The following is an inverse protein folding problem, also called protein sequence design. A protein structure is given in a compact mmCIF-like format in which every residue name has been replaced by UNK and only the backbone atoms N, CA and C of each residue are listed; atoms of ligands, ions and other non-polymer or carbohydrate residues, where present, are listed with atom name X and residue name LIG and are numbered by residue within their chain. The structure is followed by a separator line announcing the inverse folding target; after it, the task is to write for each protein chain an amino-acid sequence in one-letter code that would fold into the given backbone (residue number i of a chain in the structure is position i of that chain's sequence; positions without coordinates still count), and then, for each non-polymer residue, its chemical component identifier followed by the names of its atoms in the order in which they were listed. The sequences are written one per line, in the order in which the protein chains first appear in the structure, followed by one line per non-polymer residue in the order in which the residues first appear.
data_IF_891505108681
#
_entry.id   IF_891505108681
#
_cell.length_a   1.000
_cell.length_b   1.000
_cell.length_c   1.000
_cell.angle_alpha   90.00
_cell.angle_beta   90.00
_cell.angle_gamma   90.00
#
_symmetry.space_group_name_H-M   'P 1'
#
loop_
_entity.id
_entity.type
_entity.pdbx_description
1 polymer ?
#
# COMPACT_ATOMS: atom_id res chain seq x y z
N UNK A 1 14.32 -15.37 4.20
CA UNK A 1 14.77 -14.36 4.81
C UNK A 1 14.02 -13.85 3.61
N UNK A 2 13.41 -12.73 3.74
CA UNK A 2 12.23 -12.28 2.59
C UNK A 2 13.23 -10.84 1.65
N UNK A 3 13.31 -11.11 0.28
CA UNK A 3 13.91 -10.30 -0.24
C UNK A 3 13.25 -8.84 -1.23
N UNK A 4 14.28 -8.27 -2.02
CA UNK A 4 13.97 -7.09 -2.54
C UNK A 4 12.89 -7.94 -3.97
N UNK A 5 13.76 -8.80 -4.68
CA UNK A 5 13.33 -9.62 -5.54
C UNK A 5 11.99 -10.08 -5.51
N UNK A 6 11.95 -10.75 -3.94
CA UNK A 6 10.67 -11.51 -3.76
C UNK A 6 9.40 -10.34 -3.62
N UNK A 7 10.04 -9.38 -3.16
CA UNK A 7 9.18 -7.99 -2.48
C UNK A 7 8.13 -8.04 -4.55
N UNK A 8 9.00 -7.87 -5.17
CA UNK A 8 8.94 -7.18 -6.49
C UNK A 8 8.39 -8.11 -7.77
N UNK A 9 8.61 -9.34 -7.02
CA UNK A 9 7.82 -10.59 -7.62
C UNK A 9 6.53 -10.58 -6.95
N UNK A 10 6.24 -9.93 -5.76
CA UNK A 10 4.51 -10.64 -5.02
C UNK A 10 3.97 -9.17 -5.63
N UNK A 11 4.35 -8.10 -5.65
CA UNK A 11 4.09 -7.20 -5.84
C UNK A 11 3.39 -6.78 -7.40
N UNK A 12 4.00 -7.49 -8.12
CA UNK A 12 4.06 -7.64 -9.76
C UNK A 12 3.09 -8.93 -9.88
N UNK A 13 2.80 -10.33 -8.93
CA UNK A 13 1.63 -11.26 -9.23
C UNK A 13 0.35 -10.54 -9.61
N UNK A 14 0.00 -11.53 -10.37
CA UNK A 14 -1.41 -10.99 -10.77
C UNK A 14 -2.25 -11.63 -9.66
N UNK A 15 -3.61 -10.53 -9.32
CA UNK A 15 -3.86 -10.64 -8.39
C UNK A 15 -5.95 -10.72 -8.48
N UNK A 16 -6.07 -11.52 -7.43
CA UNK A 16 -8.02 -11.71 -7.54
C UNK A 16 -8.33 -11.48 -6.29
N UNK A 17 -9.59 -11.20 -6.57
CA UNK A 17 -10.78 -10.69 -5.20
C UNK A 17 -11.25 -12.24 -4.33
N UNK A 18 -10.86 -12.65 -3.32
CA UNK A 18 -11.06 -14.64 -2.64
C UNK A 18 -12.71 -14.10 -2.81
N UNK A 19 -13.62 -12.53 -2.28
CA UNK A 19 -14.55 -12.61 -2.76
C UNK A 19 -14.80 -11.92 -3.59
N UNK A 20 -15.76 -12.09 -4.80
CA UNK A 20 -15.81 -11.05 -6.15
C UNK A 20 -17.18 -10.09 -5.44
N UNK A 21 -18.04 -10.28 -4.42
CA UNK A 21 -18.93 -9.75 -4.19
C UNK A 21 -18.74 -8.97 -3.18
N UNK A 22 -17.35 -8.65 -2.68
CA UNK A 22 -16.92 -7.77 -1.50
C UNK A 22 -17.20 -6.20 -1.74
N UNK A 23 -17.78 -5.93 -1.11
CA UNK A 23 -18.12 -4.07 -1.05
C UNK A 23 -17.10 -3.52 0.14
N UNK A 24 -16.04 -2.54 -0.29
CA UNK A 24 -15.42 -1.94 0.43
C UNK A 24 -16.48 -0.78 1.36
N UNK A 25 -16.79 -0.57 2.35
CA UNK A 25 -17.44 0.42 2.74
C UNK A 25 -16.97 1.58 3.38
N UNK A 26 -16.99 3.21 3.22
CA UNK A 26 -15.87 3.78 3.32
C UNK A 26 -16.57 4.31 4.70
N UNK A 27 -17.42 4.22 5.15
CA UNK A 27 -18.24 4.70 6.48
C UNK A 27 -17.33 3.84 7.23
N UNK A 28 -16.73 2.63 7.02
CA UNK A 28 -15.85 2.02 7.90
C UNK A 28 -14.48 2.17 8.13
N UNK A 29 -14.35 2.35 9.36
CA UNK A 29 -12.87 2.85 9.55
C UNK A 29 -11.52 2.51 9.18
N UNK A 30 -11.97 1.01 9.07
CA UNK A 30 -10.99 -0.27 8.36
C UNK A 30 -11.57 -1.26 7.63
N UNK A 31 -11.43 -0.95 6.43
CA UNK A 31 -11.83 -2.43 5.13
C UNK A 31 -10.50 -3.22 5.30
N UNK A 32 -10.75 -4.49 5.05
CA UNK A 32 -9.69 -5.62 4.65
C UNK A 32 -10.61 -6.95 3.68
N UNK A 33 -9.54 -6.93 2.80
CA UNK A 33 -9.97 -7.31 1.35
C UNK A 33 -9.22 -8.58 1.11
N UNK A 34 -9.58 -9.92 1.25
CA UNK A 34 -8.57 -11.35 1.22
C UNK A 34 -8.47 -10.98 -0.23
N UNK A 35 -7.17 -11.28 -0.91
CA UNK A 35 -6.76 -11.49 -2.16
C UNK A 35 -5.79 -12.88 -2.05
N UNK A 36 -5.90 -13.31 -3.11
CA UNK A 36 -5.20 -14.99 -3.97
C UNK A 36 -4.70 -14.37 -5.36
N UNK A 37 -3.62 -15.44 -5.26
CA UNK A 37 -2.81 -15.53 -7.36
C UNK A 37 -3.53 -16.67 -7.23
N UNK A 38 -4.19 -16.79 -8.74
CA UNK A 38 -4.51 -18.48 -9.42
C UNK A 38 -2.97 -18.61 -10.12
N UNK A 39 -1.81 -17.99 -10.30
CA UNK A 39 -1.01 -18.23 -11.04
C UNK A 39 0.25 -18.56 -10.29
N UNK A 40 0.15 -18.65 -9.20
CA UNK A 40 1.09 -18.96 -7.11
C UNK A 40 0.07 -18.93 -6.41
N UNK A 41 -0.37 -20.23 -6.22
CA UNK A 41 -1.67 -20.62 -5.26
C UNK A 41 -1.01 -20.84 -3.61
N UNK A 42 0.15 -20.88 -3.67
CA UNK A 42 1.17 -20.34 -2.32
C UNK A 42 0.94 -19.57 -1.74
N UNK A 43 0.71 -18.26 -2.19
CA UNK A 43 0.46 -16.79 -1.56
C UNK A 43 -0.24 -15.97 -1.68
N UNK A 44 -1.12 -15.68 -0.35
CA UNK A 44 -2.28 -15.07 0.19
C UNK A 44 -1.60 -13.33 0.45
N UNK A 45 -2.17 -13.13 0.28
CA UNK A 45 -2.40 -11.27 0.71
C UNK A 45 -3.72 -10.73 1.23
N UNK A 46 -3.55 -9.76 1.83
CA UNK A 46 -5.03 -8.61 2.06
C UNK A 46 -4.86 -7.38 1.48
N UNK A 47 -5.57 -7.10 0.90
CA UNK A 47 -5.76 -5.43 1.12
C UNK A 47 -6.21 -4.98 2.18
N UNK A 48 -5.62 -3.82 2.84
CA UNK A 48 -6.47 -2.99 4.19
C UNK A 48 -6.29 -1.40 3.86
N UNK A 49 -7.76 -1.32 4.08
CA UNK A 49 -7.91 0.39 3.78
C UNK A 49 -8.30 1.07 5.00
N UNK A 50 -7.54 2.06 5.77
CA UNK A 50 -7.88 2.62 6.64
C UNK A 50 -8.28 3.86 6.77
N UNK A 51 -9.56 4.27 6.74
CA UNK A 51 -10.05 6.00 7.09
C UNK A 51 -10.52 6.43 8.49
N UNK A 52 -9.77 7.08 8.91
CA UNK A 52 -10.21 7.64 9.77
C UNK A 52 -10.92 9.13 10.37
N UNK A 53 -12.11 9.14 10.82
CA UNK A 53 -12.90 10.46 10.88
C UNK A 53 -12.01 11.85 10.93
N UNK A 54 -11.13 11.76 11.69
CA UNK A 54 -9.62 12.32 11.23
C UNK A 54 -8.94 12.34 10.20
N UNK A 55 -9.09 12.10 9.58
CA UNK A 55 -8.20 12.72 7.71
C UNK A 55 -6.93 11.37 7.77
N UNK A 56 -6.57 10.20 8.38
CA UNK A 56 -5.75 9.43 7.91
C UNK A 56 -6.34 8.70 7.02
N UNK A 57 -5.58 8.96 5.51
CA UNK A 57 -5.95 7.48 5.09
C UNK A 57 -4.62 6.58 4.74
N UNK A 58 -4.79 5.56 5.13
CA UNK A 58 -3.59 4.24 4.56
C UNK A 58 -4.06 3.38 3.62
N UNK A 59 -3.57 2.74 2.37
CA UNK A 59 -3.88 1.67 1.72
C UNK A 59 -2.50 0.99 1.71
N UNK A 60 -2.50 -0.37 1.75
CA UNK A 60 -1.45 -1.27 2.35
C UNK A 60 -1.78 -2.30 1.49
N UNK A 61 -1.04 -2.97 1.00
CA UNK A 61 -0.96 -4.73 0.99
C UNK A 61 0.37 -5.11 1.77
N UNK A 62 -0.26 -6.44 2.31
CA UNK A 62 0.41 -7.26 2.73
C UNK A 62 0.43 -8.92 2.13
N UNK A 63 1.26 -9.31 2.43
CA UNK A 63 1.70 -10.83 1.66
C UNK A 63 1.28 -11.81 3.16
N UNK A 64 0.89 -12.80 3.35
CA UNK A 64 0.64 -13.60 4.45
C UNK A 64 1.30 -14.58 4.65
N UNK A 65 1.79 -14.37 5.74
CA UNK A 65 2.86 -16.00 5.72
C UNK A 65 2.12 -16.96 7.05
N UNK A 66 2.35 -18.19 7.26
CA UNK A 66 1.69 -18.87 7.79
C UNK A 66 1.45 -18.52 9.46
N UNK A 67 2.35 -17.72 10.09
CA UNK A 67 1.43 -16.61 11.63
C UNK A 67 1.57 -15.38 11.19
N UNK A 68 2.44 -14.60 10.20
CA UNK A 68 3.03 -13.61 10.23
C UNK A 68 2.54 -12.92 8.82
N UNK A 69 2.48 -11.38 8.77
CA UNK A 69 2.77 -10.85 7.37
C UNK A 69 3.66 -9.45 7.60
N UNK A 70 4.03 -9.59 5.97
CA UNK A 70 4.83 -8.74 5.51
C UNK A 70 4.03 -7.15 4.59
N UNK A 71 4.18 -6.33 5.51
CA UNK A 71 3.82 -4.78 4.03
C UNK A 71 4.62 -4.92 3.61
N UNK A 72 4.19 -5.28 1.67
CA UNK A 72 4.91 -4.51 0.57
C UNK A 72 4.56 -3.54 -0.32
N UNK A 73 3.47 -2.55 0.23
CA UNK A 73 3.53 -1.52 -0.03
C UNK A 73 2.59 -0.99 0.42
N UNK A 74 2.63 0.50 0.85
CA UNK A 74 1.64 1.52 1.73
C UNK A 74 1.76 3.12 1.03
N UNK A 75 0.12 3.19 0.88
CA UNK A 75 0.56 4.51 0.39
C UNK A 75 -0.43 5.66 1.65
N UNK A 76 0.11 6.33 2.47
CA UNK A 76 -0.31 7.50 3.71
C UNK A 76 -0.10 8.92 2.94
N UNK A 77 -0.99 9.09 2.99
CA UNK A 77 -1.66 11.03 2.69
C UNK A 77 -1.18 12.07 3.70
N UNK A 78 -1.75 11.33 5.24
CA UNK A 78 -1.48 12.48 6.29
C UNK A 78 -0.94 11.76 7.50
N UNK A 79 -0.39 10.70 7.53
CA UNK A 79 0.75 9.95 8.01
C UNK A 79 1.73 10.58 8.33
N UNK A 80 2.69 10.35 9.69
CA UNK A 80 4.43 11.41 9.08
C UNK A 80 4.79 9.96 9.40
N UNK A 81 6.05 10.57 8.99
CA UNK A 81 7.28 9.45 8.93
C UNK A 81 8.66 9.79 8.77
N UNK A 82 9.90 8.74 9.50
CA UNK A 82 11.16 9.64 9.50
C UNK A 82 11.58 7.88 8.42
N UNK A 83 12.45 8.00 7.69
CA UNK A 83 13.11 6.86 6.91
C UNK A 83 14.22 6.74 7.72
N UNK A 84 14.94 5.88 8.12
CA UNK A 84 15.75 4.85 8.37
C UNK A 84 17.67 5.55 8.16
N UNK A 85 18.17 6.18 9.01
CA UNK A 85 19.47 6.68 8.76
C UNK A 85 20.65 5.51 8.04
N UNK A 86 20.60 4.81 8.60
CA UNK A 86 21.33 3.66 8.19
C UNK A 86 21.41 3.10 7.06
N UNK A 87 21.83 3.32 6.20
CA UNK A 87 22.04 2.80 4.95
C UNK A 87 22.40 1.34 4.72
N UNK A 88 22.32 0.19 3.71
CA UNK A 88 22.06 -1.12 3.70
C UNK A 88 22.33 -1.26 1.92
N UNK A 89 23.76 -1.90 2.23
CA UNK A 89 23.58 -2.39 0.95
C UNK A 89 22.25 -2.66 -0.14
N UNK A 90 21.16 -3.53 0.89
CA UNK A 90 20.10 -3.95 0.18
C UNK A 90 19.46 -3.02 -0.57
N UNK A 91 19.41 -1.20 0.13
CA UNK A 91 18.33 -0.26 -0.14
C UNK A 91 18.38 0.16 -1.93
N UNK A 92 17.38 -0.33 -2.64
CA UNK A 92 17.20 0.80 -3.76
C UNK A 92 17.74 2.17 -4.13
N UNK A 93 18.99 2.06 -4.89
CA UNK A 93 19.62 3.56 -5.49
C UNK A 93 18.38 4.97 -5.83
N UNK A 94 17.11 4.38 -5.80
CA UNK A 94 16.17 5.66 -5.91
C UNK A 94 15.95 6.04 -4.55
N UNK A 95 16.02 4.87 -3.51
CA UNK A 95 15.57 5.49 -1.79
C UNK A 95 16.64 6.13 -1.08
N UNK A 96 17.72 6.17 -1.71
CA UNK A 96 18.79 6.37 -1.58
C UNK A 96 18.81 8.40 -1.14
N UNK A 97 17.86 9.28 -1.93
CA UNK A 97 18.35 10.54 -1.91
C UNK A 97 17.46 10.85 -0.23
N UNK A 98 16.64 10.12 -0.14
CA UNK A 98 15.42 10.17 1.19
C UNK A 98 15.60 9.55 2.21
N UNK A 99 17.15 8.77 2.61
CA UNK A 99 17.86 8.38 3.89
C UNK A 99 17.40 9.61 4.88
N UNK A 100 17.36 9.06 5.93
CA UNK A 100 17.15 10.46 7.40
C UNK A 100 16.04 11.15 7.01
N UNK A 101 15.13 11.30 5.81
CA UNK A 101 14.04 12.36 5.68
C UNK A 101 12.79 12.42 6.15
N UNK A 102 12.81 13.32 6.90
CA UNK A 102 11.20 13.57 7.79
C UNK A 102 10.09 13.52 6.90
N UNK A 103 9.21 13.15 6.43
CA UNK A 103 7.94 13.21 6.13
C UNK A 103 6.63 13.94 7.32
N UNK A 104 6.57 15.23 6.68
CA UNK A 104 5.23 15.79 7.33
C UNK A 104 3.98 15.01 6.96
N UNK A 105 2.94 15.20 8.14
CA UNK A 105 1.37 14.41 8.21
C UNK A 105 0.79 15.62 6.77
N UNK A 106 1.24 16.44 6.19
CA UNK A 106 1.15 17.23 5.38
C UNK A 106 2.16 16.50 3.83
N UNK A 107 2.48 15.75 3.96
CA UNK A 107 3.46 15.38 2.45
C UNK A 107 2.93 13.78 2.66
N UNK A 108 1.99 13.63 1.45
CA UNK A 108 1.97 11.97 0.83
C UNK A 108 2.80 11.36 0.30
N UNK A 109 3.24 10.51 0.81
CA UNK A 109 4.09 9.48 0.36
C UNK A 109 3.70 8.02 0.49
N UNK A 110 4.79 7.09 -0.02
CA UNK A 110 4.68 5.52 -0.57
C UNK A 110 5.81 5.27 0.09
N UNK A 111 4.98 3.83 0.97
CA UNK A 111 5.95 3.40 1.54
C UNK A 111 6.35 1.94 1.12
N UNK A 112 7.38 1.73 0.83
CA UNK A 112 7.83 0.21 0.38
C UNK A 112 8.42 -0.54 1.07
N UNK A 113 8.79 -1.65 1.11
CA UNK A 113 9.45 -3.18 1.45
C UNK A 113 11.03 -2.86 1.19
N UNK A 114 11.62 -2.76 1.75
CA UNK A 114 12.81 -2.86 1.86
C UNK A 114 13.94 -3.81 2.29
N UNK A 115 14.14 -5.01 1.81
CA UNK A 115 15.08 -6.06 2.47
C UNK A 115 16.43 -5.64 3.78
N UNK A 116 16.44 -6.17 4.37
CA UNK A 116 17.24 -6.55 5.93
C UNK A 116 16.57 -4.95 6.73
N UNK A 117 15.38 -4.34 6.62
CA UNK A 117 15.12 -3.40 7.24
C UNK A 117 13.44 -3.89 7.93
N UNK A 118 12.89 -3.19 8.58
CA UNK A 118 11.35 -3.11 9.34
C UNK A 118 10.36 -3.32 7.99
N UNK A 119 9.65 -3.81 7.78
CA UNK A 119 8.37 -3.79 6.82
C UNK A 119 7.77 -2.35 6.66
N UNK A 120 8.06 -2.11 5.60
CA UNK A 120 7.45 -0.56 5.37
C UNK A 120 8.08 0.84 6.49
N UNK A 121 9.33 0.25 6.22
CA UNK A 121 9.82 1.50 7.02
C UNK A 121 11.02 2.83 6.49
N UNK A 122 10.54 2.42 4.42
CA UNK A 122 11.32 3.26 3.77
C UNK A 122 10.13 4.03 3.01
N UNK A 123 9.75 5.12 2.60
CA UNK A 123 9.45 6.26 2.01
C UNK A 123 10.09 6.95 1.51
N UNK A 124 9.34 7.84 0.42
CA UNK A 124 9.32 8.43 -1.13
C UNK A 124 8.15 9.62 -1.26
N UNK A 125 8.41 10.22 -1.22
CA UNK A 125 7.04 11.93 -1.90
C UNK A 125 6.21 10.98 -2.52
N UNK A 126 5.30 10.92 -2.54
CA UNK A 126 4.00 10.82 -3.75
C UNK A 126 4.41 11.69 -4.80
N UNK A 127 4.62 12.63 -4.70
CA UNK A 127 5.06 13.44 -5.93
C UNK A 127 5.94 12.87 -6.89
N UNK A 128 7.34 12.32 -6.28
CA UNK A 128 8.39 11.39 -7.09
C UNK A 128 8.39 10.09 -7.60
N UNK A 129 7.06 9.86 -7.48
CA UNK A 129 6.55 8.11 -8.24
C UNK A 129 5.66 8.58 -9.25
N UNK A 130 5.17 7.70 -10.06
CA UNK A 130 4.71 7.76 -10.99
C UNK A 130 3.19 6.96 -10.27
N UNK A 131 2.35 7.87 -9.76
CA UNK A 131 1.40 7.73 -9.05
C UNK A 131 -0.09 8.67 -9.34
N UNK A 132 -1.08 8.43 -10.09
CA UNK A 132 -1.56 9.79 -10.40
C UNK A 132 -2.82 10.92 -9.55
N UNK A 133 -2.75 9.89 -7.98
CA UNK A 133 -3.72 10.46 -7.23
C UNK A 133 -2.65 11.22 -5.89
N UNK A 134 -2.52 12.63 -5.98
CA UNK A 134 -1.32 12.81 -5.43
C UNK A 134 -1.73 14.01 -3.75
N UNK A 135 -3.12 14.48 -4.04
CA UNK A 135 -3.79 14.96 -2.91
C UNK A 135 -5.11 14.51 -3.01
N UNK A 136 -5.81 15.00 -1.60
CA UNK A 136 -7.45 13.82 -1.35
C UNK A 136 -8.52 15.20 -1.07
N UNK A 137 -9.22 15.65 -1.90
CA UNK A 137 -9.86 16.82 -1.40
C UNK A 137 -11.43 16.54 -1.44
N UNK A 138 -11.56 15.54 -2.04
CA UNK A 138 -13.34 15.19 -2.47
C UNK A 138 -12.84 13.29 -1.85
N UNK A 139 -14.04 12.75 -2.15
CA UNK A 139 -14.59 11.79 -1.68
C UNK A 139 -14.70 10.64 -2.76
N UNK A 140 -14.75 11.34 -4.24
CA UNK A 140 -14.46 11.04 -5.80
C UNK A 140 -12.64 10.56 -5.67
N UNK A 141 -12.01 10.67 -4.87
CA UNK A 141 -10.45 11.17 -4.65
C UNK A 141 -9.85 9.80 -3.87
N UNK A 142 -10.85 9.31 -2.89
CA UNK A 142 -10.69 8.11 -1.92
C UNK A 142 -10.69 7.12 -3.43
N UNK A 143 -12.12 7.12 -3.88
CA UNK A 143 -12.25 5.86 -4.60
C UNK A 143 -11.52 5.43 -5.93
N UNK A 144 -10.81 7.06 -6.53
CA UNK A 144 -9.90 6.90 -7.31
C UNK A 144 -8.38 6.22 -7.15
N UNK A 145 -7.86 6.54 -5.53
CA UNK A 145 -6.76 5.97 -4.96
C UNK A 145 -7.13 4.19 -4.65
N UNK A 146 -8.22 4.13 -4.12
CA UNK A 146 -8.40 2.61 -4.10
C UNK A 146 -8.08 1.84 -5.76
N UNK A 147 -9.00 2.43 -6.90
CA UNK A 147 -8.38 1.84 -8.47
C UNK A 147 -7.00 2.09 -8.98
N UNK A 148 -6.33 2.88 -8.67
CA UNK A 148 -4.89 3.42 -8.55
C UNK A 148 -4.21 2.52 -7.85
N UNK A 149 -3.92 2.40 -6.71
CA UNK A 149 -3.60 0.96 -5.65
C UNK A 149 -3.85 -0.40 -5.95
N UNK A 150 -5.10 -0.45 -6.67
CA UNK A 150 -5.63 -1.70 -7.17
C UNK A 150 -4.52 -2.27 -8.68
N UNK A 151 -4.52 -0.94 -9.40
CA UNK A 151 -3.77 -1.29 -10.68
C UNK A 151 -2.57 -1.32 -9.82
N UNK A 152 -1.55 -0.85 -9.60
CA UNK A 152 -0.27 -1.01 -8.89
C UNK A 152 0.21 -2.09 -8.07
N UNK A 153 -1.08 -2.68 -7.51
CA UNK A 153 -0.26 -4.23 -7.01
C UNK A 153 -1.33 -5.54 -8.03
N UNK A 154 -1.36 -5.28 -9.25
CA UNK A 154 -1.84 -6.17 -10.44
C UNK A 154 -2.76 -6.60 -10.01
N UNK A 155 -3.97 -6.30 -9.01
CA UNK A 155 -5.27 -6.71 -8.98
C UNK A 155 -6.11 -6.82 -10.37
N UNK A 156 -6.56 -7.90 -10.89
CA UNK A 156 -7.62 -7.51 -11.74
C UNK A 156 -8.77 -7.75 -11.81
N UNK A 157 -9.23 -8.12 -10.18
CA UNK A 157 -10.53 -7.95 -9.95
C UNK A 157 -11.17 -6.63 -9.85
N UNK A 158 -12.68 -6.38 -9.87
CA UNK A 158 -13.34 -4.69 -9.85
C UNK A 158 -13.53 -4.96 -7.98
N UNK A 159 -13.13 -3.99 -7.87
CA UNK A 159 -12.96 -3.65 -6.25
C UNK A 159 -14.68 -2.91 -6.72
N UNK A 160 -15.93 -3.27 -5.37
CA UNK A 160 -17.06 -2.47 -5.42
C UNK A 160 -16.58 -1.65 -3.90
N UNK A 161 -16.96 -0.06 -4.59
CA UNK A 161 -17.00 0.74 -3.37
C UNK A 161 -18.55 1.33 -3.11
N UNK A 162 -18.75 1.08 -1.81
CA UNK A 162 -20.04 1.65 -1.40
C UNK A 162 -19.74 3.22 -0.69
N UNK A 163 -19.87 4.01 -1.18
CA UNK A 163 -20.01 5.49 -0.58
C UNK A 163 -20.77 5.51 0.72
N UNK A 164 -20.20 6.43 1.50
CA UNK A 164 -21.03 7.27 2.52
C UNK A 164 -22.32 7.86 1.71
N UNK A 165 -23.55 7.67 2.20
CA UNK A 165 -25.01 8.61 1.57
C UNK A 165 -24.68 9.98 2.40
N UNK A 166 -24.77 10.89 2.28
CA UNK A 166 -24.43 12.33 2.61
C UNK A 166 -25.91 12.46 3.91
#
# INVERSE_FOLDING_TARGET
MFTNQEAEYLLNLEKVLVNPYQTIDLKNKKNRIELISNQDSDYAFWIEITTNQKIILKTSIHHLESNSHIGLLRIDFKGGHHNPENIKDTLPEFLKPYADKWFLPSEPHMHIYVEGYKPLAWAIPLTEIDFPIKEINQSSDLSDLIFNFARRINLKSIINIQHALL
#
